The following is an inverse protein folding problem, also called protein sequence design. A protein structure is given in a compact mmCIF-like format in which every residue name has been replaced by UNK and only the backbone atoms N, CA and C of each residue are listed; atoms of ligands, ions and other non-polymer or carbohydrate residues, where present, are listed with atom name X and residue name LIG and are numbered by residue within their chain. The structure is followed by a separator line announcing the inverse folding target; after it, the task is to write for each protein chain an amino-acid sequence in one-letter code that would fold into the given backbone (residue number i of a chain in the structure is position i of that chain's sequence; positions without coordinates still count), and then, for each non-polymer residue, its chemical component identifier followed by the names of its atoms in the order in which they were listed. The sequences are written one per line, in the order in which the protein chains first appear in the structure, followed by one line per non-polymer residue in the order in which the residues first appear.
data_IF_640516676711
#
_entry.id   IF_640516676711
#
_cell.length_a   1.000
_cell.length_b   1.000
_cell.length_c   1.000
_cell.angle_alpha   90.00
_cell.angle_beta   90.00
_cell.angle_gamma   90.00
#
_symmetry.space_group_name_H-M   'P 1'
#
loop_
_entity.id
_entity.type
_entity.pdbx_description
1 polymer ?
#
# COMPACT_ATOMS: atom_id res chain seq x y z
N UNK A 1 -1.83 18.52 9.70
CA UNK A 1 -0.86 18.41 8.48
C UNK A 1 -1.37 17.59 7.21
N UNK A 2 -1.19 17.66 5.84
CA UNK A 2 -2.09 17.72 5.19
C UNK A 2 -1.31 16.68 3.80
N UNK A 3 -1.68 15.19 3.95
CA UNK A 3 -1.29 14.23 3.29
C UNK A 3 -1.10 14.36 1.89
N UNK A 4 0.40 14.23 0.99
CA UNK A 4 0.19 14.28 -0.58
C UNK A 4 -0.33 13.04 -0.39
N UNK A 5 -1.66 13.70 -1.67
CA UNK A 5 -2.77 12.39 -1.84
C UNK A 5 -2.67 12.12 -3.04
N UNK A 6 -1.05 12.45 -4.32
CA UNK A 6 -0.42 11.09 -5.15
C UNK A 6 0.80 10.35 -4.35
N UNK A 7 1.39 10.81 -3.28
CA UNK A 7 1.66 9.37 -2.45
C UNK A 7 0.76 8.59 -2.22
N UNK A 8 -0.26 9.19 -2.13
CA UNK A 8 -1.22 8.12 -0.73
C UNK A 8 -1.81 7.20 -1.91
N UNK A 9 -2.69 7.57 -3.32
CA UNK A 9 -2.60 7.06 -4.27
C UNK A 9 -1.84 5.81 -4.82
N UNK A 10 -0.19 5.74 -5.17
CA UNK A 10 0.53 5.01 -5.59
C UNK A 10 1.19 4.29 -4.14
N UNK A 11 0.44 4.26 -2.55
CA UNK A 11 0.84 3.23 -1.72
C UNK A 11 -0.44 2.47 -2.06
N UNK A 12 -1.34 2.62 -2.39
CA UNK A 12 -2.54 1.59 -2.99
C UNK A 12 -2.26 0.98 -4.01
N UNK A 13 -1.89 1.47 -5.14
CA UNK A 13 -1.47 1.18 -6.05
C UNK A 13 -0.59 -0.01 -6.14
N UNK A 14 0.88 0.42 -5.38
CA UNK A 14 1.73 -0.62 -4.79
C UNK A 14 1.43 -1.48 -3.78
N UNK A 15 0.53 -1.61 -2.99
CA UNK A 15 -0.36 -2.56 -2.57
C UNK A 15 -0.74 -3.66 -2.91
N UNK A 16 -1.70 -3.08 -4.58
CA UNK A 16 -2.56 -4.00 -5.34
C UNK A 16 -1.39 -4.81 -5.94
N UNK A 17 0.15 -4.02 -6.59
CA UNK A 17 1.31 -4.35 -7.05
C UNK A 17 1.81 -5.96 -6.12
N UNK A 18 1.77 -5.58 -4.91
CA UNK A 18 2.55 -6.76 -3.85
C UNK A 18 1.15 -8.09 -4.30
N UNK A 19 0.31 -7.31 -3.41
CA UNK A 19 -1.18 -8.80 -3.03
C UNK A 19 -1.82 -8.83 -4.17
N UNK A 20 -2.26 -8.42 -5.34
CA UNK A 20 -2.95 -9.08 -5.97
C UNK A 20 -2.10 -9.59 -7.81
N UNK A 21 -0.75 -8.81 -7.96
CA UNK A 21 -0.25 -9.02 -8.97
C UNK A 21 1.06 -9.84 -8.26
N UNK A 22 1.66 -9.88 -7.24
CA UNK A 22 2.51 -10.83 -6.57
C UNK A 22 3.74 -10.54 -7.14
N UNK A 23 4.27 -9.04 -6.82
CA UNK A 23 5.80 -8.47 -6.69
C UNK A 23 5.75 -8.55 -5.92
N UNK A 24 7.40 -8.24 -5.72
CA UNK A 24 8.42 -7.57 -4.40
C UNK A 24 8.11 -6.47 -4.22
N UNK A 25 7.99 -5.95 -2.71
CA UNK A 25 7.50 -5.16 -2.38
C UNK A 25 8.59 -4.24 -2.55
N UNK A 26 10.08 -5.17 -2.51
CA UNK A 26 11.41 -3.77 -2.51
C UNK A 26 11.21 -3.39 -4.19
N UNK A 27 10.86 -4.57 -4.85
CA UNK A 27 11.00 -4.08 -6.67
C UNK A 27 9.79 -2.82 -6.36
N UNK A 28 8.40 -2.91 -6.29
CA UNK A 28 7.59 -1.74 -6.21
C UNK A 28 7.92 -0.43 -5.93
N UNK A 29 8.74 -0.40 -4.89
CA UNK A 29 9.19 0.93 -3.99
C UNK A 29 10.26 1.53 -5.24
N UNK A 30 10.80 0.51 -5.42
CA UNK A 30 12.64 0.83 -6.75
C UNK A 30 11.35 1.88 -7.88
N UNK A 31 10.81 1.28 -8.36
CA UNK A 31 9.73 1.17 -9.58
C UNK A 31 9.25 2.62 -9.08
N UNK A 32 8.64 2.95 -8.19
CA UNK A 32 7.75 4.00 -7.93
C UNK A 32 8.83 5.43 -7.92
N UNK A 33 10.10 5.00 -6.88
CA UNK A 33 10.95 6.40 -7.01
C UNK A 33 11.20 6.80 -8.53
N UNK A 34 11.51 5.57 -9.44
CA UNK A 34 12.07 5.76 -10.51
C UNK A 34 10.77 6.69 -11.28
N UNK A 35 9.75 6.40 -11.49
CA UNK A 35 8.76 7.05 -11.57
C UNK A 35 8.39 8.56 -11.09
N UNK A 36 8.72 8.42 -9.92
CA UNK A 36 8.48 9.76 -9.52
C UNK A 36 9.69 10.34 -8.97
N UNK A 37 10.79 11.01 -9.77
CA UNK A 37 11.83 11.37 -9.43
C UNK A 37 11.72 12.79 -8.49
N UNK A 38 10.81 13.92 -8.75
CA UNK A 38 10.40 14.64 -8.25
C UNK A 38 10.52 14.54 -6.44
N UNK A 39 9.90 13.19 -6.10
CA UNK A 39 9.71 12.85 -4.25
C UNK A 39 10.89 13.64 -3.86
N UNK A 40 10.89 14.34 -2.78
CA UNK A 40 11.74 14.65 -1.77
C UNK A 40 11.45 13.52 -0.90
N UNK A 41 12.75 13.50 0.27
CA UNK A 41 13.12 12.88 1.07
C UNK A 41 11.43 12.48 1.84
N UNK A 42 10.47 12.69 2.28
CA UNK A 42 10.05 13.31 3.03
C UNK A 42 8.75 12.19 2.53
N UNK A 43 8.64 12.73 1.19
CA UNK A 43 7.69 11.51 0.31
C UNK A 43 7.92 10.22 -0.02
N UNK A 44 9.53 10.19 -0.24
CA UNK A 44 10.09 8.63 -0.49
C UNK A 44 10.00 8.28 1.25
N UNK A 45 9.62 8.86 2.11
CA UNK A 45 9.86 7.92 3.08
C UNK A 45 8.58 7.51 3.36
N UNK A 46 7.64 8.80 3.85
CA UNK A 46 5.92 8.17 3.74
C UNK A 46 5.91 6.73 2.77
N UNK A 47 5.60 7.34 1.42
CA UNK A 47 5.59 5.68 0.54
C UNK A 47 6.05 4.39 0.82
N UNK A 48 7.42 4.82 1.50
CA UNK A 48 8.30 3.44 1.68
C UNK A 48 7.85 2.96 2.88
N UNK A 49 8.08 3.60 4.04
CA UNK A 49 7.30 2.98 5.53
C UNK A 49 6.01 2.65 5.16
N UNK A 50 4.93 3.39 4.51
CA UNK A 50 3.73 2.82 4.92
C UNK A 50 4.02 1.49 3.65
N UNK A 51 4.12 1.51 2.59
CA UNK A 51 3.98 0.12 2.54
C UNK A 51 4.85 -1.05 3.01
N UNK A 52 6.02 -0.52 3.77
CA UNK A 52 6.42 -1.83 4.06
C UNK A 52 5.33 -2.39 5.50
N UNK A 53 4.98 -1.04 6.24
CA UNK A 53 4.59 -1.57 7.19
C UNK A 53 3.28 -1.90 7.12
N UNK A 54 2.60 -1.93 5.73
CA UNK A 54 1.20 -2.71 5.80
C UNK A 54 1.30 -4.14 5.41
N UNK A 55 2.61 -4.09 4.63
CA UNK A 55 2.87 -5.63 3.86
C UNK A 55 2.84 -6.36 4.81
N UNK A 56 3.79 -5.98 5.91
CA UNK A 56 4.99 -6.73 7.34
C UNK A 56 3.61 -7.10 7.82
N UNK A 57 2.39 -6.19 7.81
CA UNK A 57 1.06 -6.34 8.86
C UNK A 57 0.04 -6.44 8.18
N UNK A 58 -0.05 -6.95 6.83
CA UNK A 58 -1.49 -7.15 6.16
C UNK A 58 -2.32 -7.72 6.68
N UNK A 59 -1.87 -8.84 7.31
CA UNK A 59 -3.77 -9.50 8.25
C UNK A 59 -4.02 -8.31 9.15
N UNK A 60 -2.61 -7.46 9.93
CA UNK A 60 -3.66 -6.90 11.21
C UNK A 60 -4.37 -5.51 10.63
N UNK A 61 -3.63 -5.18 9.45
CA UNK A 61 -4.27 -3.79 9.00
C UNK A 61 -5.60 -4.13 8.43
N UNK A 62 -5.25 -5.46 7.37
CA UNK A 62 -6.90 -5.98 6.66
C UNK A 62 -8.06 -6.47 8.01
N UNK A 63 -7.67 -6.74 8.89
CA UNK A 63 -8.83 -7.06 10.45
C UNK A 63 -9.13 -5.26 11.16
N UNK A 64 -7.99 -4.38 10.90
CA UNK A 64 -8.47 -2.92 11.38
C UNK A 64 -9.61 -2.66 10.43
N UNK A 65 -9.35 -2.28 9.38
CA UNK A 65 -10.00 -1.58 8.42
C UNK A 65 -11.65 -2.54 8.14
N UNK A 66 -11.82 -3.60 9.22
CA UNK A 66 -13.70 -4.44 9.34
C UNK A 66 -13.68 -5.52 8.33
N UNK A 67 -12.32 -5.44 7.60
CA UNK A 67 -12.83 -6.49 6.25
C UNK A 67 -12.65 -8.54 7.04
N UNK A 68 -13.17 -8.98 5.97
CA UNK A 68 -13.00 -10.39 6.39
C UNK A 68 -11.90 -11.09 6.36
N UNK A 69 -11.49 -11.40 7.35
CA UNK A 69 -9.86 -11.86 7.89
C UNK A 69 -9.74 -13.71 7.25
N UNK A 70 -10.90 -13.95 6.38
CA UNK A 70 -11.05 -15.08 5.99
C UNK A 70 -10.27 -14.64 4.25
N UNK A 71 -10.66 -13.44 3.70
CA UNK A 71 -10.41 -12.63 2.64
C UNK A 71 -9.32 -11.98 2.16
N UNK A 72 -8.14 -11.97 3.28
CA UNK A 72 -7.13 -10.54 3.40
C UNK A 72 -5.86 -11.34 1.97
N UNK A 73 -5.77 -12.94 1.59
CA UNK A 73 -5.14 -13.42 0.94
C UNK A 73 -5.62 -13.48 -0.25
N UNK A 74 -6.73 -13.35 -0.63
CA UNK A 74 -7.71 -13.87 -1.40
C UNK A 74 -7.78 -12.57 -2.67
N UNK A 75 -6.61 -12.76 -3.90
CA UNK A 75 -6.62 -12.22 -5.05
C UNK A 75 -8.08 -11.31 -5.99
N UNK A 76 -9.15 -11.92 -5.83
CA UNK A 76 -10.76 -11.71 -6.11
C UNK A 76 -11.12 -10.45 -5.32
N UNK A 77 -10.91 -10.80 -3.78
CA UNK A 77 -11.15 -9.81 -2.53
C UNK A 77 -10.30 -8.98 -2.77
N UNK A 78 -9.61 -8.58 -3.27
CA UNK A 78 -8.60 -7.57 -2.42
C UNK A 78 -9.08 -5.89 -3.97
N UNK A 79 -9.80 -5.69 -3.32
CA UNK A 79 -10.76 -4.55 -4.52
C UNK A 79 -9.90 -3.08 -4.20
N UNK A 80 -9.48 -2.17 -4.92
CA UNK A 80 -9.20 -1.02 -4.63
C UNK A 80 -9.67 -0.51 -3.80
N UNK A 81 -11.17 -0.28 -3.78
CA UNK A 81 -11.83 0.21 -2.48
C UNK A 81 -11.26 -0.43 -0.81
N UNK A 82 -11.04 -1.75 -1.28
CA UNK A 82 -10.79 -2.00 -0.11
C UNK A 82 -9.09 -2.07 0.05
N UNK A 83 -8.38 -1.39 -0.74
CA UNK A 83 -6.90 -1.00 -0.39
C UNK A 83 -6.83 0.04 0.41
N UNK A 84 -7.90 1.07 -0.30
CA UNK A 84 -7.97 2.14 0.67
C UNK A 84 -8.31 2.08 1.80
N UNK A 85 -9.73 1.58 2.17
CA UNK A 85 -9.85 0.82 3.27
C UNK A 85 -8.93 0.82 4.69
N UNK A 86 -7.66 -0.29 3.93
CA UNK A 86 -6.91 -0.62 4.84
C UNK A 86 -5.77 0.55 4.83
N UNK A 87 -5.73 1.37 3.76
CA UNK A 87 -4.72 2.54 4.45
C UNK A 87 -5.21 3.40 5.70
N UNK A 88 -6.86 3.82 5.25
CA UNK A 88 -7.72 4.45 6.03
C UNK A 88 -7.39 4.23 7.50
N UNK A 89 -7.37 2.61 7.85
CA UNK A 89 -7.32 2.67 8.95
C UNK A 89 -5.29 2.20 9.45
N UNK A 90 -4.51 2.31 8.85
CA UNK A 90 -3.23 2.51 9.02
C UNK A 90 -3.17 3.82 9.46
#
# INVERSE_FOLDING_TARGET
MKLPRIVIAEVVVALADVFVRGLHADKVIERAFKAHKKWGARDRRLFAESVYDIVRWWRWHWHLAGLPDAECLNKEAITELRLWQVWGAY
#
